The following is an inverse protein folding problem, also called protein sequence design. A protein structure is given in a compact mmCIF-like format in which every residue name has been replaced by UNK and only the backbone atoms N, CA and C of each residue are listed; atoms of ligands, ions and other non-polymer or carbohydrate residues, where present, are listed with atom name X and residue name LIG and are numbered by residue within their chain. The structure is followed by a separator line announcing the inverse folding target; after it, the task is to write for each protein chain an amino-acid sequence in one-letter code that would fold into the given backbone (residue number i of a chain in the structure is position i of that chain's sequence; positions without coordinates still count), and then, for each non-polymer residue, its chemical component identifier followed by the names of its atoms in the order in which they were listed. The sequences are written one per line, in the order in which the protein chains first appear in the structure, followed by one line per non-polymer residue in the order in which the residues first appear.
data_IF_785836618618
#
_entry.id   IF_785836618618
#
_cell.length_a   1.000
_cell.length_b   1.000
_cell.length_c   1.000
_cell.angle_alpha   90.00
_cell.angle_beta   90.00
_cell.angle_gamma   90.00
#
_symmetry.space_group_name_H-M   'P 1'
#
loop_
_entity.id
_entity.type
_entity.pdbx_description
1 polymer ?
#
# COMPACT_ATOMS: atom_id res chain seq x y z
N UNK A 1 23.73 -7.63 11.36
CA UNK A 1 23.40 -5.91 12.04
C UNK A 1 22.07 -5.49 11.48
N UNK A 2 22.27 -4.68 10.04
CA UNK A 2 21.27 -4.64 9.61
C UNK A 2 20.08 -5.08 9.16
N UNK A 3 19.56 -5.98 9.18
CA UNK A 3 19.14 -6.93 8.72
C UNK A 3 17.80 -7.13 10.06
N UNK A 4 18.12 -7.25 11.00
CA UNK A 4 17.88 -7.93 12.37
C UNK A 4 17.48 -6.37 12.76
N UNK A 5 17.66 -5.30 12.41
CA UNK A 5 17.60 -3.62 13.27
C UNK A 5 16.10 -3.58 11.90
N UNK A 6 16.08 -4.06 10.74
CA UNK A 6 14.90 -4.02 10.09
C UNK A 6 13.98 -5.00 10.03
N UNK A 7 14.04 -5.98 10.90
CA UNK A 7 13.20 -6.95 11.31
C UNK A 7 12.54 -6.31 13.07
N UNK A 8 13.32 -6.20 13.39
CA UNK A 8 12.89 -5.44 14.52
C UNK A 8 11.95 -4.08 14.67
N UNK A 9 12.40 -2.98 13.72
CA UNK A 9 11.49 -2.21 12.87
C UNK A 9 10.38 -2.36 12.60
N UNK A 10 10.30 -3.45 11.81
CA UNK A 10 8.87 -3.99 10.51
C UNK A 10 7.87 -4.17 12.08
N UNK A 11 8.48 -5.67 12.95
CA UNK A 11 7.77 -5.77 14.42
C UNK A 11 7.02 -4.24 15.13
N UNK A 12 7.91 -3.84 15.72
CA UNK A 12 7.73 -2.19 16.19
C UNK A 12 6.59 -1.53 15.16
N UNK A 13 6.76 -1.75 14.41
CA UNK A 13 5.96 -0.60 13.01
C UNK A 13 4.39 -1.71 13.40
N UNK A 14 4.36 -2.71 13.30
CA UNK A 14 3.27 -3.42 13.69
C UNK A 14 2.73 -3.12 14.90
N UNK A 15 2.75 -3.77 15.55
CA UNK A 15 2.93 -3.42 16.90
C UNK A 15 2.39 -2.06 17.91
N UNK A 16 2.51 -0.81 16.60
CA UNK A 16 1.99 0.43 17.73
C UNK A 16 1.83 1.54 15.91
N UNK A 17 2.01 1.43 15.28
CA UNK A 17 1.77 2.39 13.83
C UNK A 17 0.73 1.94 13.36
N UNK A 18 0.29 1.01 13.10
CA UNK A 18 -0.67 0.04 12.78
C UNK A 18 -2.02 -0.04 12.87
N UNK A 19 -3.30 -0.39 11.68
CA UNK A 19 -4.69 -0.26 11.80
C UNK A 19 -5.02 -1.37 11.23
N UNK A 20 -6.01 -2.20 11.31
CA UNK A 20 -6.76 -3.26 10.74
C UNK A 20 -7.23 -3.02 9.43
N UNK A 21 -7.18 -3.46 9.07
CA UNK A 21 -7.36 -3.30 7.09
C UNK A 21 -8.16 -4.62 6.67
N UNK A 22 -8.98 -4.60 5.57
CA UNK A 22 -9.31 -6.17 5.05
C UNK A 22 -9.02 -5.60 3.64
N UNK A 23 -7.93 -6.30 2.89
CA UNK A 23 -7.57 -6.77 1.69
C UNK A 23 -8.49 -7.92 0.84
N UNK A 24 -8.82 -7.41 -0.24
CA UNK A 24 -9.83 -7.52 -0.82
C UNK A 24 -9.06 -8.31 -2.48
N UNK A 25 -8.83 -9.36 -2.80
CA UNK A 25 -8.58 -9.78 -4.11
C UNK A 25 -9.11 -9.85 -4.88
N UNK A 26 -8.65 -9.59 -6.39
CA UNK A 26 -10.02 -9.71 -7.44
C UNK A 26 -10.75 -10.45 -8.07
N UNK A 27 -10.32 -11.85 -7.44
CA UNK A 27 -11.45 -13.40 -7.41
C UNK A 27 -12.26 -12.83 -6.07
N UNK A 28 -12.10 -12.16 -5.71
CA UNK A 28 -13.41 -12.29 -4.02
C UNK A 28 -12.19 -12.08 -2.98
N UNK A 29 -11.52 -13.22 -3.12
CA UNK A 29 -10.54 -13.88 -1.70
C UNK A 29 -10.24 -12.69 -0.64
N UNK A 30 -10.76 -12.74 0.72
CA UNK A 30 -10.56 -11.61 1.58
C UNK A 30 -9.58 -12.21 2.69
N UNK A 31 -8.63 -10.76 3.38
CA UNK A 31 -7.54 -11.53 4.42
C UNK A 31 -7.50 -10.29 4.83
N UNK A 32 -7.83 -10.52 6.74
CA UNK A 32 -7.20 -9.46 7.14
C UNK A 32 -6.02 -9.01 7.80
N UNK A 33 -5.87 -7.59 7.78
CA UNK A 33 -4.07 -7.21 7.58
C UNK A 33 -4.33 -6.22 8.98
N UNK A 34 -3.41 -6.04 9.15
CA UNK A 34 -2.59 -4.75 10.17
C UNK A 34 -1.28 -4.02 8.69
N UNK A 35 -2.10 -2.64 8.48
CA UNK A 35 -0.95 -2.09 7.96
C UNK A 35 -1.00 -0.54 8.65
N UNK A 36 0.15 0.35 8.20
CA UNK A 36 0.47 1.54 8.53
C UNK A 36 -0.28 2.23 7.14
N UNK A 37 -1.32 3.33 7.30
CA UNK A 37 -1.32 4.05 6.46
C UNK A 37 -0.22 5.18 6.13
N UNK A 38 0.27 5.65 5.07
CA UNK A 38 0.75 5.87 4.39
C UNK A 38 0.36 7.33 3.49
N UNK A 39 1.24 8.04 2.53
CA UNK A 39 1.08 8.44 1.21
C UNK A 39 2.46 9.00 0.16
N UNK A 40 2.11 8.94 -1.18
CA UNK A 40 2.87 8.91 -1.87
C UNK A 40 2.24 10.43 -3.08
N UNK A 41 3.32 11.24 -2.85
CA UNK A 41 2.86 12.01 -3.49
C UNK A 41 3.23 12.16 -5.23
N UNK A 42 2.94 11.72 -6.52
CA UNK A 42 2.99 11.24 -7.82
C UNK A 42 2.58 12.64 -8.24
N UNK A 43 4.52 13.29 -9.26
CA UNK A 43 4.55 14.17 -10.04
C UNK A 43 4.50 13.38 -11.31
N UNK A 44 3.92 14.19 -12.03
CA UNK A 44 3.57 13.76 -13.93
C UNK A 44 3.54 15.25 -14.66
N UNK A 45 4.32 15.32 -15.54
CA UNK A 45 4.73 16.75 -16.55
C UNK A 45 3.14 15.66 -17.65
N UNK A 46 2.13 16.56 -17.74
CA UNK A 46 1.12 16.33 -18.84
C UNK A 46 2.02 16.45 -20.51
N UNK A 47 1.02 16.35 -21.38
CA UNK A 47 1.72 16.80 -22.62
C UNK A 47 1.83 18.13 -23.21
N UNK A 48 1.58 18.90 -21.90
CA UNK A 48 1.09 20.32 -22.23
C UNK A 48 2.61 21.20 -20.97
N UNK A 49 3.45 20.40 -20.84
CA UNK A 49 4.00 20.83 -19.89
C UNK A 49 3.64 21.26 -19.03
N UNK A 50 2.13 20.57 -17.90
CA UNK A 50 1.78 21.21 -16.70
C UNK A 50 2.13 20.08 -15.88
N UNK A 51 2.28 20.44 -15.04
CA UNK A 51 2.89 19.43 -13.20
C UNK A 51 1.13 18.72 -13.21
N UNK A 52 1.13 18.08 -13.02
CA UNK A 52 -0.01 17.18 -12.18
C UNK A 52 0.72 16.19 -11.09
N UNK A 53 -0.16 16.70 -10.04
CA UNK A 53 0.19 15.93 -8.50
C UNK A 53 -1.03 15.50 -8.67
N UNK A 54 -0.84 13.59 -7.86
CA UNK A 54 -1.59 12.85 -7.43
C UNK A 54 -1.24 12.51 -6.43
N UNK A 55 -2.25 12.92 -5.33
CA UNK A 55 -1.39 11.89 -3.72
C UNK A 55 -2.42 10.58 -4.18
N UNK A 56 -1.36 9.53 -3.28
CA UNK A 56 -2.21 8.47 -2.96
C UNK A 56 -1.75 7.95 -1.54
N UNK A 57 -3.07 7.57 -0.92
CA UNK A 57 -3.59 6.78 0.17
C UNK A 57 -2.62 5.63 0.16
N UNK A 58 -1.53 5.33 0.31
CA UNK A 58 -0.30 4.42 0.94
C UNK A 58 -1.15 3.17 2.18
N UNK A 59 -0.99 1.63 1.76
CA UNK A 59 -0.70 0.93 2.58
C UNK A 59 0.38 0.20 2.81
N UNK A 60 0.88 0.22 4.30
CA UNK A 60 2.08 -0.47 3.75
C UNK A 60 2.00 -1.69 5.46
N UNK A 61 2.18 -2.99 4.45
CA UNK A 61 1.71 -4.13 5.05
C UNK A 61 3.21 -5.13 5.37
N UNK A 62 3.41 -6.19 6.16
CA UNK A 62 4.07 -6.89 6.27
C UNK A 62 3.86 -7.62 5.29
N UNK A 63 5.48 -7.78 4.64
CA UNK A 63 5.67 -8.96 3.48
C UNK A 63 5.07 -9.92 3.39
N UNK A 64 5.37 -10.69 4.98
CA UNK A 64 4.75 -12.03 5.14
C UNK A 64 3.33 -12.03 5.29
N UNK A 65 2.36 -10.91 5.39
CA UNK A 65 1.28 -10.72 5.43
C UNK A 65 0.45 -10.75 4.01
N UNK A 66 0.90 -10.87 3.33
CA UNK A 66 0.75 -11.24 1.83
C UNK A 66 1.25 -12.22 1.33
N UNK A 67 0.48 -13.73 0.60
CA UNK A 67 1.64 -14.41 0.11
C UNK A 67 1.82 -14.09 -1.21
N UNK A 68 0.47 -13.75 -2.07
CA UNK A 68 1.15 -13.24 -2.83
C UNK A 68 1.18 -11.44 -3.83
N UNK A 69 1.43 -11.14 -5.04
CA UNK A 69 2.14 -9.75 -5.48
C UNK A 69 0.39 -8.96 -5.19
N UNK A 70 0.50 -7.57 -4.56
CA UNK A 70 -0.87 -6.71 -4.88
C UNK A 70 -0.95 -6.59 -6.54
N UNK A 71 -2.00 -6.43 -7.04
CA UNK A 71 -2.51 -6.63 -8.08
C UNK A 71 -3.36 -5.01 -8.64
N UNK A 72 -3.02 -4.46 -9.66
CA UNK A 72 -4.31 -3.86 -9.93
C UNK A 72 -5.62 -3.84 -10.05
N UNK A 73 -6.60 -3.53 -9.45
CA UNK A 73 -7.88 -4.13 -9.10
C UNK A 73 -8.47 -4.71 -7.81
N UNK A 74 -7.27 -5.11 -6.96
CA UNK A 74 -7.55 -5.57 -5.98
C UNK A 74 -8.54 -4.56 -4.98
N UNK A 75 -8.77 -4.67 -4.06
CA UNK A 75 -9.32 -3.60 -2.90
C UNK A 75 -8.69 -3.62 -1.43
N UNK A 76 -8.86 -2.86 -0.55
CA UNK A 76 -8.45 -2.50 0.39
C UNK A 76 -9.36 -1.66 1.01
N UNK A 77 -10.64 -2.44 2.20
CA UNK A 77 -11.42 -1.56 2.95
C UNK A 77 -10.39 -1.59 4.59
N UNK A 78 -11.03 -0.16 4.64
CA UNK A 78 -10.60 0.22 5.71
C UNK A 78 -11.25 1.51 6.45
N UNK A 79 -11.51 1.41 7.31
CA UNK A 79 -12.82 2.79 8.24
C UNK A 79 -13.89 3.01 7.44
N UNK A 80 -14.42 1.54 6.98
CA UNK A 80 -16.11 2.22 6.17
C UNK A 80 -15.44 2.77 4.64
N UNK A 81 -13.80 3.06 4.07
CA UNK A 81 -14.34 3.28 2.63
C UNK A 81 -13.21 2.44 2.04
N UNK A 82 -13.40 2.19 0.80
CA UNK A 82 -12.81 1.08 -0.28
C UNK A 82 -11.71 2.34 -1.14
N UNK A 83 -10.22 1.10 -0.75
CA UNK A 83 -9.42 2.04 -2.04
C UNK A 83 -9.19 1.06 -2.83
N UNK A 84 -9.02 1.24 -3.88
CA UNK A 84 -8.67 0.09 -5.26
C UNK A 84 -7.34 0.56 -5.32
N UNK A 85 -6.59 -0.27 -5.19
CA UNK A 85 -4.95 -0.68 -5.93
C UNK A 85 -4.80 -0.15 -6.95
N UNK A 86 -4.26 0.73 -7.28
CA UNK A 86 -4.04 1.82 -8.18
C UNK A 86 -3.03 3.19 -8.25
N UNK A 87 -2.33 3.03 -9.66
CA UNK A 87 -1.16 3.70 -9.34
C UNK A 87 -1.56 4.52 -10.39
N UNK A 88 -1.02 5.82 -10.68
CA UNK A 88 -1.00 7.04 -12.10
C UNK A 88 0.02 6.61 -13.10
N UNK A 89 0.22 7.11 -14.09
CA UNK A 89 0.88 6.76 -14.74
C UNK A 89 2.04 6.04 -14.94
N UNK A 90 1.33 4.65 -15.43
CA UNK A 90 2.18 3.61 -15.19
C UNK A 90 3.02 3.17 -13.86
N UNK A 91 3.21 3.89 -13.01
CA UNK A 91 3.79 3.53 -11.36
C UNK A 91 3.26 2.38 -11.12
N UNK A 92 3.91 1.61 -10.69
CA UNK A 92 3.82 0.29 -9.82
C UNK A 92 2.98 0.49 -8.97
N UNK A 93 1.86 -0.77 -8.59
CA UNK A 93 0.97 -0.21 -7.76
C UNK A 93 1.51 -0.44 -6.41
N UNK A 94 2.66 -1.27 -6.41
CA UNK A 94 3.29 -1.55 -5.09
C UNK A 94 4.73 -1.36 -5.05
N UNK A 95 5.59 -1.19 -3.92
CA UNK A 95 6.56 -1.38 -4.01
C UNK A 95 7.52 -1.87 -2.70
N UNK A 96 8.41 -2.45 -2.58
CA UNK A 96 9.38 -2.93 -1.20
C UNK A 96 9.65 -2.07 -0.62
N UNK A 97 9.70 -1.78 0.56
CA UNK A 97 10.48 -0.66 1.77
C UNK A 97 11.51 -1.31 1.59
N UNK A 98 12.54 -0.37 1.47
CA UNK A 98 14.16 -0.78 1.92
C UNK A 98 14.64 -2.30 1.85
N UNK A 99 15.87 -2.39 1.42
CA UNK A 99 16.65 -3.49 0.99
C UNK A 99 16.18 -5.11 1.44
N UNK A 100 15.10 -5.68 2.72
CA UNK A 100 15.54 -6.25 3.18
C UNK A 100 13.67 -6.73 3.15
N UNK A 101 13.40 -6.33 1.93
CA UNK A 101 11.98 -6.67 1.58
C UNK A 101 11.23 -6.94 2.78
N UNK A 102 10.82 -6.35 4.13
CA UNK A 102 9.84 -6.73 5.05
C UNK A 102 8.60 -5.93 4.71
N UNK A 103 8.61 -5.10 4.14
CA UNK A 103 7.20 -4.21 4.02
C UNK A 103 7.21 -4.36 2.57
N UNK A 104 6.02 -3.88 2.05
CA UNK A 104 5.09 -3.88 0.94
C UNK A 104 4.61 -2.31 1.02
N UNK A 105 4.74 -1.53 0.27
CA UNK A 105 3.82 -0.33 0.19
C UNK A 105 2.69 -0.55 -0.99
N UNK A 106 1.51 -0.61 -0.74
CA UNK A 106 0.69 -0.48 -1.71
C UNK A 106 -0.05 0.91 -1.84
N UNK A 107 -0.28 1.54 -3.25
CA UNK A 107 -0.51 2.30 -3.69
C UNK A 107 -1.78 2.68 -4.38
N UNK A 108 -2.74 3.43 -3.85
CA UNK A 108 -4.25 3.09 -3.63
C UNK A 108 -4.98 4.37 -4.36
N UNK A 109 -5.81 4.55 -4.92
CA UNK A 109 -7.07 5.24 -4.71
C UNK A 109 -8.57 5.12 -3.97
N UNK A 110 -8.87 6.07 -3.70
CA UNK A 110 -10.22 6.16 -2.96
C UNK A 110 -11.47 5.98 -3.92
N UNK A 111 -12.52 4.82 -4.16
CA UNK A 111 -13.43 4.54 -4.76
C UNK A 111 -14.78 4.61 -4.39
N UNK A 112 -15.15 5.08 -2.77
CA UNK A 112 -16.14 5.38 -2.25
C UNK A 112 -16.24 4.89 -0.67
N UNK A 113 -17.33 5.00 -0.14
CA UNK A 113 -17.30 4.40 1.18
C UNK A 113 -18.54 3.05 0.93
N UNK A 114 -18.32 1.89 2.11
CA UNK A 114 -19.68 0.73 2.21
C UNK A 114 -20.35 1.97 3.08
#
# INVERSE_FOLDING_TARGET
MLEQAAEWLEVRRLKSLSVPIVYVRRDGGTLPLDATPGRTLFRAENEYGVTVRTESRDFLVAGSGLPDDPERGDRILHAGRLYEVLAPNGEPVWRWCGPYHRTRRIHTKEIGGT
#
